data_IF_199837308049
#
_entry.id   IF_199837308049
#
_cell.length_a   1.000
_cell.length_b   1.000
_cell.length_c   1.000
_cell.angle_alpha   90.00
_cell.angle_beta   90.00
_cell.angle_gamma   90.00
#
_symmetry.space_group_name_H-M   'P 1'
#
loop_
_entity.id
_entity.type
_entity.pdbx_description
1 polymer ?
#
# COMPACT_ATOMS: atom_id res chain seq x y z
N UNK A 1 -0.68 3.08 -14.11
CA UNK A 1 -0.47 4.20 -14.15
C UNK A 1 -0.54 4.55 -15.01
N UNK A 2 0.05 4.66 -16.38
CA UNK A 2 0.18 4.75 -18.08
C UNK A 2 -1.28 5.25 -18.08
N UNK A 3 -2.93 4.04 -17.95
CA UNK A 3 -3.76 4.23 -18.36
C UNK A 3 -4.42 5.70 -17.76
N UNK A 4 -4.09 5.77 -16.55
CA UNK A 4 -4.68 6.73 -15.59
C UNK A 4 -4.01 8.28 -16.14
N UNK A 5 -3.09 8.33 -16.33
CA UNK A 5 -2.01 9.50 -17.32
C UNK A 5 -3.30 10.06 -18.39
N UNK A 6 -3.15 8.77 -19.17
CA UNK A 6 -3.69 8.62 -20.38
C UNK A 6 -5.37 9.14 -20.60
N UNK A 7 -5.56 8.50 -19.59
CA UNK A 7 -7.62 9.06 -18.89
C UNK A 7 -7.63 10.38 -18.74
N UNK A 8 -6.46 10.70 -17.98
CA UNK A 8 -6.41 12.07 -17.41
C UNK A 8 -5.83 13.03 -18.70
N UNK A 9 -5.62 13.29 -19.51
CA UNK A 9 -5.50 14.08 -20.43
C UNK A 9 -6.32 13.71 -21.30
N UNK A 10 -7.25 12.99 -21.71
CA UNK A 10 -8.23 12.76 -22.33
C UNK A 10 -9.66 13.89 -21.69
N UNK A 11 -9.59 13.61 -20.37
CA UNK A 11 -10.32 14.45 -19.17
C UNK A 11 -10.18 15.91 -19.37
N UNK A 12 -8.74 16.29 -19.40
CA UNK A 12 -8.49 17.57 -19.13
C UNK A 12 -9.10 18.33 -20.65
N UNK A 13 -8.95 17.46 -21.96
CA UNK A 13 -9.04 18.15 -23.30
C UNK A 13 -10.61 18.32 -23.15
N UNK A 14 -11.48 17.83 -22.58
CA UNK A 14 -12.89 17.57 -23.03
C UNK A 14 -13.49 18.56 -22.07
N UNK A 15 -12.72 18.52 -20.51
CA UNK A 15 -13.56 19.60 -19.78
C UNK A 15 -13.12 20.74 -19.57
N UNK A 16 -11.66 20.80 -20.50
CA UNK A 16 -10.83 22.40 -20.91
C UNK A 16 -11.80 22.83 -22.29
N UNK A 17 -12.13 22.24 -23.34
CA UNK A 17 -12.92 22.29 -24.56
C UNK A 17 -14.12 22.89 -24.05
N UNK A 18 -15.41 22.32 -23.51
CA UNK A 18 -16.64 22.14 -22.90
C UNK A 18 -16.19 23.63 -22.10
N UNK A 19 -15.57 24.15 -21.13
CA UNK A 19 -15.32 25.09 -20.65
C UNK A 19 -14.92 26.66 -21.25
N UNK A 20 -14.09 26.17 -22.65
CA UNK A 20 -13.78 27.36 -23.33
C UNK A 20 -14.70 27.48 -23.91
N UNK A 21 -15.46 26.57 -25.02
CA UNK A 21 -16.60 26.69 -25.87
C UNK A 21 -17.54 27.63 -25.11
N UNK A 22 -17.94 27.71 -24.02
CA UNK A 22 -19.25 28.15 -23.28
C UNK A 22 -18.55 29.59 -23.12
N UNK A 23 -17.08 29.31 -22.90
CA UNK A 23 -17.39 31.53 -21.98
C UNK A 23 -16.12 32.32 -23.39
N UNK A 24 -15.75 31.40 -24.01
CA UNK A 24 -15.41 32.45 -25.08
C UNK A 24 -15.55 32.17 -26.33
N UNK A 25 -15.95 33.08 -27.15
CA UNK A 25 -16.30 33.42 -28.79
C UNK A 25 -15.17 32.93 -29.41
N UNK A 26 -13.84 33.71 -29.45
CA UNK A 26 -12.13 33.54 -30.25
C UNK A 26 -12.10 32.06 -30.24
N UNK A 27 -12.05 31.97 -31.26
CA UNK A 27 -11.11 30.35 -31.97
C UNK A 27 -9.85 30.58 -31.14
N UNK A 28 -9.10 31.47 -31.04
CA UNK A 28 -7.76 31.44 -29.99
C UNK A 28 -7.79 31.19 -29.24
N UNK A 29 -8.82 32.02 -28.41
CA UNK A 29 -8.76 32.17 -26.52
C UNK A 29 -9.23 30.37 -26.03
N UNK A 30 -10.41 29.53 -27.32
CA UNK A 30 -10.60 28.38 -26.83
C UNK A 30 -9.78 27.22 -26.58
N UNK A 31 -9.01 27.29 -28.34
CA UNK A 31 -7.74 26.89 -28.14
C UNK A 31 -6.72 26.63 -27.16
N UNK A 32 -6.23 28.12 -26.43
CA UNK A 32 -5.47 28.24 -25.43
C UNK A 32 -6.11 27.52 -24.16
N UNK A 33 -6.91 27.63 -23.90
CA UNK A 33 -7.72 26.94 -22.93
C UNK A 33 -7.66 25.50 -22.76
N UNK A 34 -8.40 25.08 -24.04
CA UNK A 34 -7.90 23.48 -23.97
C UNK A 34 -6.71 23.14 -23.96
N UNK A 35 -5.63 23.45 -24.42
CA UNK A 35 -4.50 23.33 -24.43
C UNK A 35 -4.13 23.19 -22.57
N UNK A 36 -4.22 24.27 -22.14
CA UNK A 36 -3.89 24.75 -20.55
C UNK A 36 -4.43 23.99 -19.68
N UNK A 37 -5.91 23.82 -20.12
CA UNK A 37 -6.57 22.22 -19.16
C UNK A 37 -6.13 21.14 -19.37
N UNK A 38 -6.29 20.77 -20.65
CA UNK A 38 -5.23 19.24 -20.81
C UNK A 38 -3.62 19.21 -19.78
N UNK A 39 -2.80 20.22 -20.26
CA UNK A 39 -1.49 20.82 -19.81
C UNK A 39 -2.13 20.23 -18.30
N UNK A 40 -2.97 21.00 -17.36
CA UNK A 40 -3.02 21.35 -16.12
C UNK A 40 -4.02 19.67 -15.86
N UNK A 41 -4.71 19.05 -16.42
CA UNK A 41 -4.90 17.79 -15.52
C UNK A 41 -4.07 16.82 -15.82
N UNK A 42 -2.92 17.28 -17.00
CA UNK A 42 -1.96 16.16 -16.53
C UNK A 42 -1.35 16.26 -15.66
N UNK A 43 -0.89 17.63 -14.83
CA UNK A 43 -0.20 17.73 -14.06
C UNK A 43 -0.80 17.26 -12.43
N UNK A 44 -1.92 17.59 -12.40
CA UNK A 44 -2.64 17.17 -11.25
C UNK A 44 -2.48 15.73 -10.92
N UNK A 45 -3.09 15.06 -12.34
CA UNK A 45 -3.02 13.83 -12.28
C UNK A 45 -1.37 13.08 -11.58
N UNK A 46 -0.21 13.43 -12.36
CA UNK A 46 0.90 13.23 -11.98
C UNK A 46 1.22 13.47 -10.31
N UNK A 47 0.67 14.53 -9.80
CA UNK A 47 0.93 15.10 -8.59
C UNK A 47 -0.40 14.19 -7.30
N UNK A 48 -1.20 13.81 -7.88
CA UNK A 48 -2.01 13.05 -7.29
C UNK A 48 -1.45 11.17 -7.28
N UNK A 49 -0.85 10.81 -8.27
CA UNK A 49 0.01 9.91 -8.53
C UNK A 49 1.33 9.95 -7.68
N UNK A 50 2.08 10.87 -8.14
CA UNK A 50 2.94 10.79 -6.72
C UNK A 50 2.93 10.93 -5.17
N UNK A 51 1.65 11.82 -4.81
CA UNK A 51 1.37 11.56 -3.33
C UNK A 51 0.91 10.02 -3.15
N UNK A 52 -0.28 9.32 -4.09
CA UNK A 52 -0.82 8.12 -4.42
C UNK A 52 0.74 6.99 -3.73
N UNK A 53 1.54 7.23 -4.58
CA UNK A 53 3.04 6.21 -4.49
C UNK A 53 3.62 6.91 -2.96
N UNK A 54 3.55 7.96 -2.73
CA UNK A 54 4.66 8.60 -1.50
C UNK A 54 3.84 7.92 -0.15
N UNK A 55 2.17 7.62 -0.41
CA UNK A 55 1.45 7.69 0.68
C UNK A 55 1.97 5.73 0.98
N UNK A 56 1.65 5.18 0.05
CA UNK A 56 1.78 4.24 -0.65
C UNK A 56 3.21 3.30 -0.12
N UNK A 57 4.47 3.65 -0.32
CA UNK A 57 5.69 3.71 0.09
C UNK A 57 5.85 3.72 1.52
N UNK A 58 4.94 4.84 1.99
CA UNK A 58 4.79 4.87 3.92
C UNK A 58 4.33 4.26 4.51
N UNK A 59 3.10 3.46 3.53
CA UNK A 59 2.39 2.62 4.90
C UNK A 59 3.00 1.17 4.39
N UNK A 60 3.51 0.91 3.12
CA UNK A 60 4.42 -0.20 3.29
C UNK A 60 5.73 -0.26 4.02
N UNK A 61 6.14 0.96 4.35
CA UNK A 61 7.05 1.44 5.29
C UNK A 61 6.46 1.26 7.18
N UNK A 62 5.44 1.60 7.26
CA UNK A 62 4.97 1.31 8.76
C UNK A 62 4.41 0.19 8.80
N UNK A 63 3.65 -0.61 7.96
CA UNK A 63 3.50 -2.05 7.81
C UNK A 63 4.36 -3.27 7.26
N UNK A 64 5.56 -2.97 8.04
CA UNK A 64 6.62 -4.58 7.93
C UNK A 64 5.99 -5.73 7.98
N UNK A 65 5.50 -5.90 6.98
CA UNK A 65 4.93 -7.18 6.96
C UNK A 65 6.22 -8.09 7.22
N UNK A 66 7.05 -8.05 6.42
CA UNK A 66 7.72 -8.97 6.46
C UNK A 66 8.36 -8.97 7.95
N UNK A 67 9.09 -7.78 8.47
CA UNK A 67 10.04 -8.35 9.91
C UNK A 67 8.61 -8.23 10.86
N UNK A 68 7.63 -8.23 10.83
CA UNK A 68 6.17 -8.79 11.38
C UNK A 68 6.20 -10.00 11.42
N UNK A 69 6.10 -10.64 10.21
CA UNK A 69 6.30 -12.21 9.75
C UNK A 69 7.20 -12.92 10.56
N UNK A 70 8.78 -12.35 10.04
CA UNK A 70 9.74 -13.17 11.01
C UNK A 70 10.52 -13.02 12.00
N UNK A 71 9.70 -11.81 12.74
CA UNK A 71 8.84 -11.58 14.49
C UNK A 71 8.30 -12.77 14.92
N UNK A 72 7.27 -13.07 14.48
CA UNK A 72 5.99 -13.58 14.73
C UNK A 72 6.86 -15.57 14.07
N UNK A 73 7.23 -16.02 12.97
CA UNK A 73 8.03 -17.09 13.22
C UNK A 73 8.96 -17.37 13.87
N UNK A 74 9.99 -16.22 14.81
CA UNK A 74 10.60 -16.70 15.52
C UNK A 74 10.23 -16.95 17.03
N UNK A 75 8.89 -16.51 17.12
CA UNK A 75 8.32 -16.42 18.62
C UNK A 75 7.58 -18.08 18.73
N UNK A 76 6.92 -17.85 17.59
CA UNK A 76 6.19 -19.75 17.62
C UNK A 76 7.75 -20.65 17.40
N UNK A 77 8.83 -20.44 16.73
CA UNK A 77 9.84 -21.38 17.04
C UNK A 77 10.27 -21.78 18.85
N UNK A 78 10.74 -20.61 19.27
CA UNK A 78 11.02 -20.49 21.07
C UNK A 78 10.03 -21.27 21.48
N UNK A 79 8.43 -21.28 21.22
CA UNK A 79 7.20 -21.53 22.02
C UNK A 79 7.27 -22.60 22.02
N UNK A 80 7.41 -23.43 20.76
CA UNK A 80 7.81 -24.81 20.60
C UNK A 80 8.53 -25.62 21.28
N UNK A 81 9.87 -25.09 21.44
CA UNK A 81 11.29 -25.45 22.28
C UNK A 81 10.81 -25.24 23.87
N UNK A 82 10.45 -24.48 24.39
CA UNK A 82 9.39 -24.20 25.92
C UNK A 82 8.65 -25.35 25.77
N UNK A 83 7.58 -25.28 24.86
CA UNK A 83 6.77 -26.80 25.16
C UNK A 83 7.30 -27.90 25.26
N UNK A 84 7.99 -28.57 24.55
CA UNK A 84 9.11 -29.70 24.57
C UNK A 84 10.27 -29.91 25.51
N UNK A 85 10.33 -28.80 26.59
CA UNK A 85 10.92 -28.50 27.42
C UNK A 85 10.40 -29.03 28.92
N UNK A 86 9.13 -28.33 28.52
CA UNK A 86 7.94 -28.80 29.51
C UNK A 86 7.56 -30.06 29.77
N UNK A 87 7.42 -30.54 28.42
CA UNK A 87 6.99 -31.54 28.07
C UNK A 87 7.92 -32.65 28.74
N UNK A 88 9.22 -33.13 28.68
CA UNK A 88 10.05 -33.35 29.31
C UNK A 88 10.27 -33.19 30.60
N UNK A 89 9.97 -32.39 31.39
CA UNK A 89 10.50 -32.01 32.72
C UNK A 89 9.06 -32.79 33.05
N UNK A 90 7.71 -32.55 32.92
CA UNK A 90 6.70 -33.49 33.62
C UNK A 90 6.29 -35.10 32.98
N UNK A 91 7.42 -35.13 31.89
CA UNK A 91 7.57 -36.67 31.87
C UNK A 91 8.71 -37.79 32.91
N UNK A 92 9.58 -36.67 33.02
CA UNK A 92 10.55 -36.93 33.79
C UNK A 92 9.41 -37.06 35.20
N UNK A 93 9.41 -35.79 35.66
CA UNK A 93 8.53 -36.01 37.11
C UNK A 93 7.40 -37.04 37.43
N UNK A 94 6.51 -37.29 36.37
CA UNK A 94 5.42 -38.52 36.10
C UNK A 94 6.99 -39.61 36.33
N UNK A 95 7.78 -40.18 35.60
CA UNK A 95 8.32 -41.34 35.87
C UNK A 95 9.08 -41.57 37.34
N UNK A 96 9.42 -40.39 37.69
CA UNK A 96 10.51 -40.53 39.44
C UNK A 96 8.42 -40.66 40.35
N UNK A 97 7.57 -40.49 39.89
CA UNK A 97 6.44 -40.38 40.94
C UNK A 97 5.48 -42.06 40.67
N UNK A 98 6.33 -42.74 39.72
CA UNK A 98 5.94 -44.11 39.76
C UNK A 98 6.89 -45.24 40.10
N UNK A 99 8.42 -44.74 40.64
CA UNK A 99 9.46 -45.45 41.15
C UNK A 99 9.43 -45.47 42.83
N UNK A 100 8.88 -43.80 43.60
CA UNK A 100 9.14 -44.30 44.96
C UNK A 100 7.84 -44.64 45.50
N UNK A 101 6.86 -45.68 44.55
CA UNK A 101 5.52 -46.23 44.97
C UNK A 101 5.62 -47.60 44.93
N UNK A 102 7.13 -48.19 45.28
CA UNK A 102 7.37 -49.68 45.82
C UNK A 102 7.67 -49.86 47.23
#
# INVERSE_FOLDING_TARGET
MQNFIHFSVVVGFFLGLVFSVLKFNEPESILLWTVLSTLGGYLIALLFASIFIACTDLDICLFDKKGTEESLLRFNHEFKNREKEVASILEYIRSYDFDDGK
#
